data_IF_621334280826
#
_entry.id   IF_621334280826
#
_cell.length_a   1.000
_cell.length_b   1.000
_cell.length_c   1.000
_cell.angle_alpha   90.00
_cell.angle_beta   90.00
_cell.angle_gamma   90.00
#
_symmetry.space_group_name_H-M   'P 1'
#
loop_
_entity.id
_entity.type
_entity.pdbx_description
1 polymer ?
#
# COMPACT_ATOMS: atom_id res chain seq x y z
N UNK A 1 31.53 7.67 -5.57
CA UNK A 1 30.13 6.51 -5.88
C UNK A 1 29.15 7.20 -6.51
N UNK A 2 27.94 6.52 -7.14
CA UNK A 2 26.69 6.72 -7.91
C UNK A 2 25.73 6.49 -6.76
N UNK A 3 25.29 7.15 -5.76
CA UNK A 3 24.07 7.17 -5.01
C UNK A 3 23.37 6.69 -5.59
N UNK A 4 21.91 5.34 -5.38
CA UNK A 4 20.99 5.06 -6.28
C UNK A 4 19.89 5.34 -5.53
N UNK A 5 19.30 6.43 -5.35
CA UNK A 5 18.05 7.47 -4.77
C UNK A 5 16.86 6.91 -5.17
N UNK A 6 16.49 5.96 -6.08
CA UNK A 6 15.68 5.65 -6.55
C UNK A 6 15.29 4.16 -6.81
N UNK A 7 14.57 3.44 -7.05
CA UNK A 7 14.71 1.93 -7.59
C UNK A 7 13.30 1.26 -8.11
N UNK A 8 13.47 1.25 -9.17
CA UNK A 8 11.66 0.30 -9.62
C UNK A 8 12.17 -1.00 -10.03
N UNK A 9 11.01 -2.15 -9.37
CA UNK A 9 10.73 -3.11 -10.01
C UNK A 9 9.83 -3.31 -10.65
N UNK A 10 9.70 -3.65 -11.75
CA UNK A 10 8.52 -4.59 -12.76
C UNK A 10 8.99 -5.72 -13.41
N UNK A 11 7.88 -6.62 -12.61
CA UNK A 11 8.02 -7.83 -12.80
C UNK A 11 6.53 -8.31 -13.62
N UNK A 12 6.63 -8.20 -14.63
CA UNK A 12 5.71 -8.86 -16.02
C UNK A 12 5.37 -10.37 -16.38
N UNK A 13 4.63 -11.12 -16.28
CA UNK A 13 4.68 -12.37 -16.82
C UNK A 13 2.95 -12.13 -18.08
N UNK A 14 3.69 -12.17 -19.33
CA UNK A 14 2.65 -11.34 -20.27
C UNK A 14 1.31 -12.84 -20.17
N UNK A 15 0.28 -12.08 -20.34
CA UNK A 15 -0.93 -12.59 -20.68
C UNK A 15 -1.39 -12.21 -22.01
N UNK A 16 -0.66 -11.21 -22.90
CA UNK A 16 -1.32 -11.07 -23.66
C UNK A 16 -1.56 -12.00 -25.09
N UNK A 17 -0.58 -12.45 -25.28
CA UNK A 17 -0.54 -13.92 -26.56
C UNK A 17 -1.59 -15.35 -26.20
N UNK A 18 -2.68 -15.40 -26.70
CA UNK A 18 -3.10 -16.21 -26.98
C UNK A 18 -2.85 -17.88 -27.35
N UNK A 19 -1.31 -17.93 -26.82
CA UNK A 19 -0.44 -19.11 -27.18
C UNK A 19 -0.36 -19.01 -25.61
N UNK A 20 -0.50 -20.54 -25.06
CA UNK A 20 -0.24 -21.18 -23.91
C UNK A 20 1.47 -20.96 -23.86
N UNK A 21 1.66 -20.22 -22.55
CA UNK A 21 3.49 -20.14 -22.30
C UNK A 21 3.48 -21.95 -22.19
N UNK A 22 4.62 -22.42 -23.37
CA UNK A 22 5.06 -23.68 -23.49
C UNK A 22 5.66 -23.50 -21.82
N UNK A 23 5.20 -24.26 -21.00
CA UNK A 23 6.17 -25.20 -19.91
C UNK A 23 6.62 -24.55 -19.09
N UNK A 24 6.18 -24.11 -17.86
CA UNK A 24 7.12 -23.84 -16.33
C UNK A 24 8.38 -22.60 -16.85
N UNK A 25 7.98 -21.38 -17.58
CA UNK A 25 9.40 -20.68 -18.24
C UNK A 25 9.23 -19.44 -16.67
N UNK A 26 9.88 -20.64 -15.51
CA UNK A 26 9.66 -19.34 -14.19
C UNK A 26 11.28 -18.64 -14.55
N UNK A 27 11.61 -17.66 -14.61
CA UNK A 27 12.83 -16.92 -14.24
C UNK A 27 12.18 -15.82 -13.85
N UNK A 28 11.20 -15.81 -12.33
CA UNK A 28 11.23 -14.91 -11.77
C UNK A 28 12.11 -14.17 -11.03
N UNK A 29 12.53 -12.98 -10.63
CA UNK A 29 13.41 -12.18 -10.72
C UNK A 29 13.96 -12.71 -9.37
N UNK A 30 13.87 -13.67 -8.56
CA UNK A 30 14.47 -13.61 -7.25
C UNK A 30 15.76 -13.65 -6.85
N UNK A 31 16.18 -14.75 -8.15
CA UNK A 31 17.51 -14.65 -7.95
C UNK A 31 18.39 -13.32 -8.03
N UNK A 32 17.99 -12.81 -9.42
CA UNK A 32 18.60 -11.13 -9.51
C UNK A 32 18.13 -10.41 -8.43
N UNK A 33 16.89 -9.87 -8.06
CA UNK A 33 16.45 -9.42 -7.27
C UNK A 33 17.00 -9.65 -5.34
N UNK A 34 17.35 -11.03 -5.29
CA UNK A 34 18.44 -10.98 -4.06
C UNK A 34 19.80 -11.00 -3.58
N UNK A 35 20.58 -10.85 -5.17
CA UNK A 35 21.88 -10.31 -5.50
C UNK A 35 22.04 -8.82 -5.40
N UNK A 36 21.30 -8.30 -5.62
CA UNK A 36 21.04 -6.55 -5.38
C UNK A 36 22.06 -6.66 -4.65
N UNK A 37 22.44 -5.38 -4.30
CA UNK A 37 23.02 -4.60 -3.81
C UNK A 37 22.85 -3.30 -3.38
N UNK A 38 22.17 -2.81 -2.45
CA UNK A 38 21.72 -1.79 -1.89
C UNK A 38 22.60 -0.62 -1.45
N UNK A 39 23.32 0.39 -1.98
CA UNK A 39 23.53 1.35 -0.85
C UNK A 39 22.62 1.84 0.02
N UNK A 40 23.22 2.26 1.02
CA UNK A 40 22.16 3.12 2.35
C UNK A 40 21.56 4.53 2.23
N UNK A 41 21.72 4.42 0.58
CA UNK A 41 20.84 6.24 0.09
C UNK A 41 19.72 5.71 -0.54
N UNK A 42 19.39 4.34 -0.71
CA UNK A 42 17.91 4.06 -1.20
C UNK A 42 16.93 4.98 -0.56
N UNK A 43 15.92 6.08 -1.28
CA UNK A 43 15.16 6.65 -0.57
C UNK A 43 14.15 6.10 -1.24
N UNK A 44 13.15 5.96 -2.35
CA UNK A 44 12.29 6.18 -2.80
C UNK A 44 12.57 4.66 -3.88
N UNK A 45 11.31 3.73 -3.59
CA UNK A 45 11.18 2.51 -4.06
C UNK A 45 9.49 2.23 -4.95
N UNK A 46 9.57 1.99 -6.23
CA UNK A 46 8.60 1.48 -7.07
C UNK A 46 8.40 -0.13 -6.95
N UNK A 47 8.14 -0.59 -6.81
CA UNK A 47 7.25 -2.12 -7.17
C UNK A 47 5.81 -2.26 -8.02
N UNK A 48 5.79 -3.20 -8.95
CA UNK A 48 5.58 -3.39 -9.30
C UNK A 48 4.80 -4.46 -10.24
N UNK A 49 4.10 -5.31 -9.93
CA UNK A 49 4.10 -6.84 -10.73
C UNK A 49 2.62 -7.01 -11.78
N UNK A 50 2.64 -7.54 -12.63
CA UNK A 50 1.27 -8.17 -13.35
C UNK A 50 1.27 -9.95 -13.70
N UNK A 51 2.56 -10.11 -12.53
CA UNK A 51 2.29 -11.77 -12.45
C UNK A 51 0.88 -12.25 -12.01
N UNK A 52 0.46 -12.88 -12.60
CA UNK A 52 -0.94 -14.08 -12.36
C UNK A 52 -0.15 -14.69 -11.32
N UNK A 53 -0.61 -14.49 -10.42
CA UNK A 53 -0.70 -15.23 -8.64
C UNK A 53 -0.97 -16.86 -8.60
N UNK A 54 -1.81 -17.08 -9.66
CA UNK A 54 -1.99 -18.62 -10.45
C UNK A 54 -0.70 -19.72 -10.68
N UNK A 55 0.08 -18.60 -11.46
CA UNK A 55 1.23 -18.88 -12.36
C UNK A 55 2.19 -19.12 -11.13
N UNK A 56 2.18 -18.38 -9.86
CA UNK A 56 3.41 -19.14 -9.29
C UNK A 56 3.83 -17.55 -7.99
N UNK A 57 4.83 -17.35 -7.16
CA UNK A 57 4.87 -16.58 -6.14
C UNK A 57 5.11 -15.06 -6.95
N UNK A 58 5.29 -13.93 -6.58
CA UNK A 58 5.88 -13.14 -6.98
C UNK A 58 7.47 -12.63 -6.42
N UNK A 59 8.32 -12.41 -6.87
CA UNK A 59 9.60 -12.08 -6.70
C UNK A 59 9.94 -10.71 -5.59
N UNK A 60 8.91 -10.21 -5.36
CA UNK A 60 9.14 -8.53 -4.77
C UNK A 60 8.80 -8.87 -3.34
N UNK A 61 8.35 -10.13 -2.33
CA UNK A 61 8.69 -10.24 -1.30
C UNK A 61 9.99 -10.99 -0.77
N UNK A 62 10.27 -11.63 -1.63
CA UNK A 62 11.74 -12.35 -1.66
C UNK A 62 13.08 -10.98 -1.61
N UNK A 63 12.82 -10.14 -2.23
CA UNK A 63 13.48 -8.58 -2.50
C UNK A 63 13.34 -8.18 -1.08
N UNK A 64 12.37 -7.89 -0.43
CA UNK A 64 12.26 -7.57 1.40
C UNK A 64 13.05 -8.09 2.12
N UNK A 65 12.68 -9.58 1.58
CA UNK A 65 13.35 -10.82 2.33
C UNK A 65 14.79 -10.57 2.92
N UNK A 66 15.45 -10.26 1.63
CA UNK A 66 17.02 -10.41 1.48
C UNK A 66 17.99 -8.68 1.44
N UNK A 67 17.00 -7.82 1.81
CA UNK A 67 17.52 -6.20 1.21
C UNK A 67 16.58 -5.45 2.93
N UNK A 68 15.93 -6.07 3.75
CA UNK A 68 15.01 -5.29 5.29
C UNK A 68 16.40 -4.71 5.64
N UNK A 69 17.38 -4.49 6.33
CA UNK A 69 18.37 -4.45 6.55
C UNK A 69 19.08 -3.22 6.16
N UNK A 70 18.76 -2.87 4.57
CA UNK A 70 19.42 -1.47 3.79
C UNK A 70 18.38 -0.86 3.34
N UNK A 71 16.91 -1.00 4.21
CA UNK A 71 16.25 -0.03 3.56
C UNK A 71 16.23 1.19 4.80
N UNK A 72 16.98 1.53 5.88
CA UNK A 72 16.60 2.37 6.51
C UNK A 72 16.46 3.57 6.53
N UNK A 73 17.04 3.97 5.28
CA UNK A 73 16.56 5.64 4.35
C UNK A 73 15.46 5.61 3.40
N UNK A 74 14.84 4.56 3.17
CA UNK A 74 13.62 4.31 2.29
C UNK A 74 12.39 5.10 2.89
N UNK A 75 11.94 6.37 2.17
CA UNK A 75 11.12 7.51 2.34
C UNK A 75 9.43 7.48 2.28
N UNK A 76 10.26 6.85 0.41
CA UNK A 76 8.59 6.68 -0.16
C UNK A 76 8.48 5.37 -0.99
N UNK A 77 7.53 4.29 -1.05
CA UNK A 77 7.28 3.30 -1.82
C UNK A 77 5.72 2.86 -2.20
N UNK A 78 6.42 2.74 -3.37
CA UNK A 78 5.08 2.49 -4.21
C UNK A 78 4.95 1.34 -4.66
N UNK A 79 3.35 0.51 -4.27
CA UNK A 79 3.06 -0.79 -4.61
C UNK A 79 2.21 -1.19 -5.53
N UNK A 80 1.87 -1.77 -6.45
CA UNK A 80 1.09 -2.21 -7.08
C UNK A 80 0.34 -3.72 -6.52
N UNK A 81 -0.46 -3.88 -5.70
CA UNK A 81 -0.53 -4.98 -4.90
C UNK A 81 -1.63 -6.28 -5.08
N UNK A 82 -2.39 -5.87 -5.93
CA UNK A 82 -3.44 -6.41 -6.13
C UNK A 82 -3.01 -7.62 -7.21
N UNK A 83 -1.68 -8.03 -7.78
CA UNK A 83 -1.12 -9.15 -8.18
C UNK A 83 -0.70 -10.36 -7.32
N UNK A 84 -0.37 -9.52 -6.07
CA UNK A 84 0.74 -10.77 -5.23
C UNK A 84 -0.47 -11.20 -4.66
N UNK A 85 -0.51 -12.22 -3.71
CA UNK A 85 -1.04 -13.28 -3.23
C UNK A 85 -1.34 -13.00 -1.48
N UNK A 86 -2.85 -13.12 -1.36
CA UNK A 86 -3.29 -12.32 -0.16
C UNK A 86 -1.56 -12.43 1.22
N UNK A 87 -1.25 -13.80 1.74
CA UNK A 87 -0.19 -13.77 2.62
C UNK A 87 0.80 -13.55 1.82
N UNK A 88 1.62 -13.05 0.68
CA UNK A 88 2.37 -12.39 0.21
C UNK A 88 2.58 -10.84 0.29
N UNK A 89 1.40 -10.27 0.37
CA UNK A 89 0.94 -8.70 0.58
C UNK A 89 0.83 -8.29 2.07
N UNK A 90 0.71 -8.98 3.43
CA UNK A 90 0.49 -9.42 4.12
C UNK A 90 1.97 -9.39 4.91
N UNK A 91 2.83 -10.45 4.29
CA UNK A 91 4.05 -10.76 4.74
C UNK A 91 4.96 -9.61 4.31
N UNK A 92 4.99 -9.06 3.12
CA UNK A 92 5.73 -7.63 2.87
C UNK A 92 5.19 -6.44 3.62
N UNK A 93 3.51 -6.28 4.03
CA UNK A 93 3.69 -5.19 4.57
C UNK A 93 4.30 -5.44 6.39
N UNK A 94 4.00 -6.84 7.08
CA UNK A 94 4.78 -7.60 8.36
C UNK A 94 5.99 -6.49 8.26
N UNK A 95 7.12 -6.87 7.11
CA UNK A 95 8.56 -6.57 7.20
C UNK A 95 8.51 -4.87 6.74
N UNK A 96 8.08 -4.84 6.18
CA UNK A 96 7.83 -3.19 5.93
C UNK A 96 7.70 -2.42 6.70
N UNK A 97 6.56 -2.57 7.17
CA UNK A 97 5.79 -1.89 8.72
C UNK A 97 6.82 -1.53 9.73
N UNK A 98 7.54 -2.29 10.60
CA UNK A 98 8.11 -2.32 12.11
C UNK A 98 9.75 -1.83 11.15
N UNK A 99 10.02 -1.84 9.67
CA UNK A 99 11.24 -2.81 9.50
C UNK A 99 11.44 -1.39 8.36
N UNK A 100 11.05 -0.44 8.13
CA UNK A 100 11.35 0.73 7.59
C UNK A 100 10.80 2.07 8.52
N UNK A 101 11.42 2.45 9.62
CA UNK A 101 10.60 3.40 10.09
C UNK A 101 10.87 4.74 9.68
N UNK A 102 11.55 4.96 8.40
CA UNK A 102 11.77 6.49 7.92
C UNK A 102 10.45 6.21 6.89
N UNK A 103 9.77 5.46 6.48
CA UNK A 103 8.71 5.19 5.57
C UNK A 103 7.88 6.35 6.05
N UNK A 104 7.84 7.76 5.00
CA UNK A 104 6.67 8.99 5.05
C UNK A 104 5.90 8.75 3.99
N UNK A 105 5.90 8.25 3.12
CA UNK A 105 5.42 8.14 1.61
C UNK A 105 4.86 6.75 1.53
N UNK A 106 3.36 6.76 1.92
CA UNK A 106 3.45 5.11 0.91
C UNK A 106 1.91 5.40 0.09
N UNK A 107 2.23 4.15 -1.21
CA UNK A 107 1.39 4.40 -2.18
C UNK A 107 0.98 2.98 -2.34
N UNK A 108 -0.59 2.90 -2.56
CA UNK A 108 -0.52 1.13 -2.33
C UNK A 108 -2.02 1.42 -3.82
N UNK A 109 -1.71 0.50 -4.54
CA UNK A 109 -2.19 0.66 -6.17
C UNK A 109 -2.79 -0.53 -6.39
N UNK A 110 -4.30 -0.74 -6.31
CA UNK A 110 -4.86 -1.81 -7.43
C UNK A 110 -4.70 -1.35 -8.61
N UNK A 111 -3.98 -2.32 -9.32
CA UNK A 111 -4.53 -2.11 -10.82
C UNK A 111 -5.24 -2.53 -11.59
N UNK A 112 -5.75 -2.76 -12.82
CA UNK A 112 -6.61 -3.11 -13.53
C UNK A 112 -6.89 -4.33 -13.88
N UNK A 113 -7.70 -4.89 -12.86
CA UNK A 113 -8.29 -6.52 -13.13
C UNK A 113 -9.92 -6.54 -13.37
N UNK A 114 -9.69 -6.82 -14.55
CA UNK A 114 -11.41 -7.06 -15.32
C UNK A 114 -11.61 -8.22 -14.50
N UNK A 115 -11.94 -8.62 -13.74
CA UNK A 115 -12.86 -9.93 -13.04
C UNK A 115 -14.14 -10.55 -13.90
N UNK A 116 -13.78 -11.44 -14.27
CA UNK A 116 -15.51 -12.27 -14.69
C UNK A 116 -15.55 -12.16 -13.19
N UNK A 117 -17.17 -12.25 -12.43
CA UNK A 117 -17.67 -11.78 -11.60
C UNK A 117 -17.81 -13.53 -11.52
N UNK A 118 -17.19 -14.61 -12.05
CA UNK A 118 -17.37 -16.26 -11.70
C UNK A 118 -16.87 -16.60 -10.39
N UNK A 119 -17.62 -16.85 -9.47
CA UNK A 119 -18.54 -17.22 -8.48
C UNK A 119 -18.08 -18.12 -8.10
N UNK A 120 -17.02 -18.57 -6.73
CA UNK A 120 -16.92 -19.24 -5.45
C UNK A 120 -15.95 -19.24 -5.12
N UNK A 121 -14.49 -18.96 -5.61
CA UNK A 121 -12.90 -19.15 -4.87
C UNK A 121 -12.36 -17.61 -4.64
N UNK A 122 -12.10 -18.09 -3.36
CA UNK A 122 -11.27 -16.61 -3.25
C UNK A 122 -10.40 -16.08 -3.96
N UNK A 123 -10.53 -14.81 -4.40
CA UNK A 123 -9.27 -14.59 -5.51
C UNK A 123 -7.76 -14.50 -5.11
N UNK A 124 -7.25 -15.36 -5.89
CA UNK A 124 -5.90 -15.32 -5.32
C UNK A 124 -5.04 -14.41 -5.61
N UNK A 125 -5.88 -13.20 -5.51
CA UNK A 125 -4.98 -11.82 -5.39
C UNK A 125 -5.29 -10.80 -4.14
N UNK A 126 -4.34 -9.66 -3.65
CA UNK A 126 -4.39 -9.37 -2.67
C UNK A 126 -5.53 -8.11 -2.86
N UNK A 127 -5.92 -8.29 -1.93
CA UNK A 127 -6.66 -7.06 -1.28
C UNK A 127 -6.77 -6.16 -0.22
N UNK A 128 -7.37 -4.40 0.10
CA UNK A 128 -6.86 -4.26 1.25
C UNK A 128 -7.84 -4.50 1.98
N UNK A 129 -7.41 -6.06 2.83
CA UNK A 129 -8.11 -6.30 4.16
C UNK A 129 -8.69 -5.65 5.22
N UNK A 130 -9.99 -5.91 6.04
CA UNK A 130 -9.84 -5.39 7.44
C UNK A 130 -8.55 -5.81 8.06
N UNK A 131 -8.05 -6.78 7.78
CA UNK A 131 -6.87 -7.39 9.08
C UNK A 131 -5.40 -6.50 8.55
N UNK A 132 -5.52 -6.22 7.42
CA UNK A 132 -4.05 -5.26 6.83
C UNK A 132 -4.31 -3.85 7.57
N UNK A 133 -5.81 -3.28 7.14
CA UNK A 133 -6.43 -2.02 7.59
C UNK A 133 -5.71 -2.12 9.43
N UNK A 134 -6.14 -2.91 10.13
CA UNK A 134 -6.06 -3.05 11.39
C UNK A 134 -4.66 -2.80 12.24
N UNK A 135 -3.69 -2.84 11.61
CA UNK A 135 -2.44 -2.82 11.42
C UNK A 135 -1.75 -1.47 11.16
N UNK A 136 -2.90 -0.38 10.14
CA UNK A 136 -2.42 0.85 10.14
C UNK A 136 -2.96 1.52 11.26
N UNK A 137 -3.45 1.21 12.03
CA UNK A 137 -4.20 2.08 13.36
C UNK A 137 -3.11 2.33 14.32
N UNK A 138 -2.29 3.82 14.69
CA UNK A 138 -1.69 4.22 15.93
C UNK A 138 -2.20 2.95 17.31
N UNK A 139 -3.46 3.68 17.70
CA UNK A 139 -4.07 3.32 18.38
C UNK A 139 -5.01 2.03 17.91
N UNK A 140 -5.25 0.91 18.69
CA UNK A 140 -6.28 -0.34 18.33
C UNK A 140 -7.53 0.47 18.74
N UNK A 141 -8.62 0.28 17.63
CA UNK A 141 -9.97 1.45 17.67
C UNK A 141 -10.47 0.54 18.14
N UNK A 142 -10.22 -0.99 18.24
CA UNK A 142 -11.20 -2.13 18.52
C UNK A 142 -10.66 -2.61 20.12
N UNK A 143 -11.79 -2.51 21.07
CA UNK A 143 -11.91 -3.70 22.18
C UNK A 143 -11.72 -5.00 22.02
N UNK A 144 -10.65 -4.85 20.74
CA UNK A 144 -10.36 -6.54 20.55
C UNK A 144 -9.48 -7.40 21.49
N UNK A 145 -9.63 -8.57 22.13
CA UNK A 145 -8.62 -9.16 23.35
C UNK A 145 -7.21 -9.49 22.36
N UNK A 146 -6.81 -8.68 21.59
CA UNK A 146 -5.71 -9.43 20.98
C UNK A 146 -4.29 -8.03 21.41
N UNK A 147 -3.15 -8.68 21.99
CA UNK A 147 -1.67 -8.23 22.85
C UNK A 147 -1.78 -6.84 21.63
N UNK A 148 -1.35 -5.65 22.19
CA UNK A 148 -1.25 -4.45 21.71
C UNK A 148 0.19 -4.55 20.34
N UNK A 149 -0.48 -4.76 19.31
CA UNK A 149 0.46 -4.63 18.11
C UNK A 149 0.89 -3.19 17.56
N UNK A 150 2.13 -3.05 17.63
CA UNK A 150 3.11 -2.27 16.75
C UNK A 150 2.23 -1.26 15.81
N UNK A 151 1.76 -0.75 15.63
CA UNK A 151 1.45 0.29 14.71
C UNK A 151 2.49 -0.01 13.59
N UNK A 152 1.64 -0.48 12.30
CA UNK A 152 2.79 -0.50 10.70
C UNK A 152 2.80 0.84 10.49
N UNK A 153 4.35 1.41 10.16
CA UNK A 153 4.41 2.64 9.49
C UNK A 153 4.20 3.63 10.28
N UNK A 154 4.63 4.08 11.52
CA UNK A 154 4.74 5.31 12.96
C UNK A 154 5.00 6.51 12.31
N UNK A 155 5.52 6.37 11.33
CA UNK A 155 6.59 7.93 10.79
C UNK A 155 5.42 8.59 9.22
N UNK A 156 4.38 7.89 9.00
CA UNK A 156 3.66 8.11 8.09
C UNK A 156 3.02 9.50 7.79
N UNK A 157 3.26 9.84 6.76
CA UNK A 157 2.57 11.35 6.60
C UNK A 157 1.94 11.52 5.98
N UNK A 158 2.19 10.67 4.08
CA UNK A 158 1.31 10.68 2.78
C UNK A 158 0.89 9.45 2.75
N UNK A 159 -0.63 9.19 2.43
CA UNK A 159 -1.38 7.52 2.25
C UNK A 159 -1.83 8.07 1.30
N UNK A 160 -1.63 7.39 -0.11
CA UNK A 160 -2.60 6.81 -1.75
C UNK A 160 -3.20 5.81 -1.70
N UNK A 161 -4.08 5.32 -1.94
CA UNK A 161 -4.49 4.13 -2.20
C UNK A 161 -5.93 4.24 -3.11
N UNK A 162 -5.53 3.34 -3.74
CA UNK A 162 -6.23 3.18 -5.23
C UNK A 162 -7.32 1.28 -5.05
N UNK A 163 -8.30 1.74 -5.12
CA UNK A 163 -8.97 0.19 -4.61
C UNK A 163 -9.21 -0.09 -6.00
N UNK A 164 -9.42 -1.73 -6.00
CA UNK A 164 -9.66 -2.64 -7.25
C UNK A 164 -10.78 -2.79 -7.33
N UNK A 165 -11.46 -2.84 -5.98
CA UNK A 165 -12.84 -3.60 -6.07
C UNK A 165 -13.85 -2.64 -4.64
N UNK A 166 -15.24 -3.06 -5.18
CA UNK A 166 -16.36 -2.72 -4.50
C UNK A 166 -16.72 -3.44 -3.19
N UNK A 167 -16.28 -4.51 -3.25
CA UNK A 167 -17.13 -5.56 -2.11
C UNK A 167 -16.02 -6.07 -1.43
N UNK A 168 -15.51 -5.81 -0.28
CA UNK A 168 -14.88 -6.34 0.86
C UNK A 168 -13.89 -5.92 0.94
N UNK A 169 -13.79 -4.87 0.40
CA UNK A 169 -12.32 -3.75 0.26
C UNK A 169 -12.30 -2.75 1.37
N UNK A 170 -11.57 -2.10 1.90
CA UNK A 170 -11.57 -0.53 2.58
C UNK A 170 -12.32 0.08 2.12
N UNK A 171 -13.63 0.04 3.24
CA UNK A 171 -14.77 0.99 3.05
C UNK A 171 -14.71 2.45 3.26
N UNK A 172 -15.99 3.04 3.49
CA UNK A 172 -15.97 4.66 3.88
C UNK A 172 -15.89 4.77 5.51
N UNK A 173 -16.53 3.50 5.94
CA UNK A 173 -16.09 3.29 7.38
C UNK A 173 -14.72 3.37 8.27
N UNK A 174 -14.12 2.24 7.63
CA UNK A 174 -12.61 2.00 7.87
C UNK A 174 -11.71 3.43 7.27
N UNK A 175 -12.09 3.84 6.56
CA UNK A 175 -11.63 5.44 6.02
C UNK A 175 -11.82 6.26 7.21
N UNK A 176 -13.13 6.43 7.94
CA UNK A 176 -13.65 7.54 8.59
C UNK A 176 -12.11 7.06 10.16
N UNK A 177 -12.53 5.86 10.54
CA UNK A 177 -12.01 5.11 11.75
C UNK A 177 -10.50 5.73 11.68
N UNK A 178 -9.57 4.96 10.23
CA UNK A 178 -8.59 5.42 9.91
C UNK A 178 -7.44 6.97 9.71
N UNK A 179 -8.36 7.95 9.76
CA UNK A 179 -8.36 9.26 9.35
C UNK A 179 -8.40 9.61 11.51
N UNK A 180 -9.10 8.92 11.80
CA UNK A 180 -9.68 9.95 12.85
C UNK A 180 -8.64 9.15 14.41
N UNK A 181 -7.87 7.91 13.69
CA UNK A 181 -7.16 7.54 14.81
C UNK A 181 -5.48 8.41 14.11
N UNK A 182 -5.18 8.45 13.30
CA UNK A 182 -4.27 9.04 12.94
C UNK A 182 -3.79 10.34 12.78
N UNK A 183 -5.02 11.48 12.91
CA UNK A 183 -4.92 13.01 13.33
C UNK A 183 -5.54 13.32 14.74
N UNK A 184 -5.86 12.31 15.59
CA UNK A 184 -6.08 12.25 16.74
C UNK A 184 -4.81 12.76 17.81
N UNK A 185 -4.77 13.69 18.27
CA UNK A 185 -3.59 14.49 19.25
C UNK A 185 -2.77 13.09 20.16
N UNK A 186 -1.71 12.64 20.57
CA UNK A 186 -1.43 11.76 20.85
C UNK A 186 -1.97 11.51 22.85
N UNK A 187 -2.52 10.98 22.62
CA UNK A 187 -3.25 11.04 24.55
C UNK A 187 -2.16 10.60 25.07
N UNK A 188 -0.85 10.97 25.60
CA UNK A 188 -0.60 10.91 26.31
C UNK A 188 0.79 12.03 26.49
N UNK A 189 1.51 12.53 27.29
CA UNK A 189 2.44 13.63 28.03
C UNK A 189 3.40 12.43 27.48
N UNK A 190 4.59 12.53 26.12
CA UNK A 190 5.56 12.23 25.47
C UNK A 190 6.15 13.61 26.41
N UNK A 191 7.26 13.49 26.73
CA UNK A 191 8.40 14.62 27.31
C UNK A 191 8.61 15.31 25.76
N UNK A 192 8.56 16.58 26.33
CA UNK A 192 8.90 17.51 24.83
C UNK A 192 9.78 18.01 24.13
N UNK A 193 10.31 17.13 24.05
CA UNK A 193 12.13 17.53 23.53
C UNK A 193 12.40 16.56 22.30
N UNK A 194 11.58 15.39 21.42
CA UNK A 194 11.83 14.83 20.46
C UNK A 194 10.36 13.85 20.05
N UNK A 195 9.19 15.19 20.55
CA UNK A 195 7.90 14.67 19.79
C UNK A 195 8.05 15.24 18.24
N UNK A 196 8.92 14.50 17.26
CA UNK A 196 8.38 15.25 16.03
C UNK A 196 6.98 14.89 15.27
N UNK A 197 6.05 15.89 15.13
CA UNK A 197 4.90 15.93 14.62
C UNK A 197 4.70 15.12 13.21
N UNK A 198 4.93 13.36 13.94
CA UNK A 198 4.32 12.49 13.05
C UNK A 198 2.83 12.26 12.44
N UNK A 199 1.74 13.49 12.57
CA UNK A 199 1.02 13.51 12.37
C UNK A 199 0.42 13.12 10.66
N UNK A 200 -0.31 12.46 9.80
CA UNK A 200 -0.85 12.56 8.98
C UNK A 200 -1.14 13.73 8.24
N UNK A 201 -0.96 13.99 7.00
CA UNK A 201 -0.38 15.45 6.17
C UNK A 201 -1.68 15.34 5.26
N UNK A 202 -1.55 14.20 4.24
CA UNK A 202 -1.93 14.06 2.97
C UNK A 202 -3.04 12.27 3.20
N UNK A 203 -3.63 12.76 2.75
CA UNK A 203 -4.78 11.62 2.37
C UNK A 203 -5.34 11.33 0.42
N UNK A 204 -4.87 10.86 -0.11
CA UNK A 204 -5.53 10.68 -1.78
C UNK A 204 -6.08 9.11 -1.80
N UNK A 205 -7.44 8.87 -2.24
CA UNK A 205 -8.22 7.96 -1.89
C UNK A 205 -8.85 7.74 -3.33
N UNK A 206 -9.11 6.99 -3.84
CA UNK A 206 -9.99 6.60 -4.95
C UNK A 206 -10.55 5.07 -4.82
N UNK A 207 -12.23 5.44 -4.23
CA UNK A 207 -12.57 4.12 -3.83
C UNK A 207 -13.55 3.62 -5.14
N UNK A 208 -14.07 2.54 -5.44
CA UNK A 208 -15.03 2.27 -6.05
C UNK A 208 -15.89 1.93 -5.24
N UNK A 209 -17.06 3.10 -5.38
CA UNK A 209 -17.93 3.17 -4.54
C UNK A 209 -19.14 3.66 -5.20
N UNK A 210 -20.34 3.58 -5.24
CA UNK A 210 -21.52 4.29 -6.06
C UNK A 210 -22.02 4.96 -4.65
N UNK A 211 -21.72 4.85 -3.32
CA UNK A 211 -21.71 5.60 -1.80
C UNK A 211 -20.70 7.03 -2.00
N UNK A 212 -20.72 8.03 -1.68
CA UNK A 212 -20.52 8.99 -1.08
C UNK A 212 -20.70 9.28 0.03
N UNK A 213 -19.41 9.39 0.76
CA UNK A 213 -19.84 10.21 2.63
C UNK A 213 -19.27 11.38 2.30
N UNK A 214 -19.51 12.71 3.68
CA UNK A 214 -18.94 13.52 3.85
C UNK A 214 -17.95 13.22 4.74
N UNK A 215 -16.98 13.17 4.54
CA UNK A 215 -15.70 12.52 5.23
C UNK A 215 -15.16 14.17 6.39
N UNK A 216 -15.65 15.07 5.49
CA UNK A 216 -15.42 16.54 6.75
C UNK A 216 -16.15 16.42 7.89
N UNK A 217 -17.35 16.17 7.29
CA UNK A 217 -18.67 17.03 8.29
C UNK A 217 -18.52 15.33 9.26
N UNK A 218 -18.07 14.08 8.82
CA UNK A 218 -17.90 13.58 10.34
C UNK A 218 -16.69 13.51 11.23
N UNK A 219 -15.78 13.82 10.62
CA UNK A 219 -13.94 14.25 11.21
C UNK A 219 -14.77 15.48 12.30
N UNK A 220 -15.26 16.43 11.74
CA UNK A 220 -15.77 17.63 12.23
C UNK A 220 -16.78 17.22 13.80
N UNK A 221 -17.47 16.77 13.50
CA UNK A 221 -18.56 15.86 13.97
C UNK A 221 -17.96 14.56 15.49
N UNK A 222 -17.14 14.44 15.19
CA UNK A 222 -15.86 13.30 15.96
C UNK A 222 -15.21 14.75 16.85
N UNK A 223 -14.77 15.59 16.33
CA UNK A 223 -13.98 16.83 17.20
C UNK A 223 -12.41 16.17 16.79
N UNK A 224 -12.14 15.67 15.53
CA UNK A 224 -10.59 15.50 15.22
C UNK A 224 -10.51 16.97 14.76
N UNK A 225 -8.99 17.36 14.87
CA UNK A 225 -8.37 18.61 14.63
C UNK A 225 -7.74 18.23 13.20
N UNK A 226 -8.14 18.74 12.38
CA UNK A 226 -7.95 18.68 10.48
C UNK A 226 -6.89 19.84 10.02
N UNK A 227 -6.58 20.39 10.98
CA UNK A 227 -5.59 21.83 10.88
C UNK A 227 -3.93 21.19 9.91
N UNK A 228 -3.93 21.54 8.53
CA UNK A 228 -3.01 21.50 7.61
C UNK A 228 -2.51 20.14 7.53
N UNK A 229 -4.18 19.45 7.12
CA UNK A 229 -4.42 18.16 6.76
C UNK A 229 -5.53 18.03 5.02
N UNK A 230 -4.75 17.65 4.10
CA UNK A 230 -5.19 17.25 3.01
C UNK A 230 -6.04 16.15 2.63
N UNK A 231 -7.01 15.92 1.85
CA UNK A 231 -8.06 14.92 1.99
C UNK A 231 -8.33 14.76 0.04
N UNK A 232 -7.96 14.10 -0.79
CA UNK A 232 -8.78 13.98 -2.10
C UNK A 232 -9.24 12.83 -2.10
N UNK A 233 -10.59 12.55 -2.22
CA UNK A 233 -10.97 11.03 -2.52
C UNK A 233 -12.15 11.39 -4.02
N UNK A 234 -12.14 10.65 -4.47
CA UNK A 234 -12.87 10.26 -5.74
C UNK A 234 -13.28 8.46 -5.64
N UNK A 235 -14.79 8.75 -6.06
CA UNK A 235 -15.95 7.32 -5.67
C UNK A 235 -15.81 7.64 -7.57
N UNK A 236 -15.71 6.21 -8.02
CA UNK A 236 -16.09 5.50 -9.00
C UNK A 236 -16.85 4.25 -9.02
N UNK A 237 -16.85 3.46 -10.22
CA UNK A 237 -17.42 2.41 -10.75
C UNK A 237 -15.93 1.77 -11.15
N UNK A 238 -16.00 -0.26 -10.78
CA UNK A 238 -15.21 -0.81 -11.21
C UNK A 238 -14.31 -0.49 -12.61
N UNK A 239 -15.15 -0.41 -13.45
CA UNK A 239 -15.04 0.26 -14.60
C UNK A 239 -13.93 1.59 -15.38
N UNK A 240 -14.67 2.74 -14.22
CA UNK A 240 -13.77 4.13 -14.48
C UNK A 240 -12.47 3.43 -13.96
N UNK A 241 -11.76 2.51 -13.39
CA UNK A 241 -10.65 2.56 -12.71
C UNK A 241 -9.71 1.66 -14.58
N UNK A 242 -10.14 1.37 -15.12
CA UNK A 242 -9.55 0.81 -16.54
C UNK A 242 -8.95 1.78 -17.25
N UNK A 243 -8.83 2.74 -17.04
CA UNK A 243 -7.89 4.09 -18.16
C UNK A 243 -6.81 4.20 -17.24
N UNK A 244 -6.28 3.71 -16.56
CA UNK A 244 -5.09 4.56 -15.62
C UNK A 244 -3.64 3.91 -16.40
N UNK A 245 -4.15 3.49 -17.84
CA UNK A 245 -2.19 3.71 -18.07
C UNK A 245 -1.62 4.79 -17.97
N UNK A 246 -2.04 5.96 -17.33
CA UNK A 246 -1.84 7.25 -17.69
C UNK A 246 -1.39 7.53 -15.95
N UNK A 247 -1.53 6.86 -14.50
CA UNK A 247 -0.75 7.12 -13.55
C UNK A 247 1.06 6.60 -13.68
N UNK A 248 1.63 5.61 -14.74
CA UNK A 248 2.87 5.87 -15.16
C UNK A 248 3.07 7.18 -16.30
N UNK A 249 2.61 7.74 -16.66
CA UNK A 249 3.29 8.15 -17.74
C UNK A 249 3.63 9.80 -17.57
N UNK A 250 3.58 10.54 -16.67
CA UNK A 250 3.50 11.91 -16.60
C UNK A 250 4.81 12.79 -15.75
N UNK A 251 5.82 12.11 -15.35
CA UNK A 251 7.03 12.31 -14.85
C UNK A 251 8.11 12.07 -15.39
N UNK A 252 8.54 11.93 -16.79
CA UNK A 252 9.08 12.00 -17.77
C UNK A 252 9.01 12.89 -18.64
N UNK A 253 9.08 14.34 -18.25
CA UNK A 253 9.15 15.50 -18.82
C UNK A 253 9.73 16.55 -18.25
N UNK A 254 11.38 16.53 -18.38
CA UNK A 254 12.73 17.10 -18.42
C UNK A 254 13.21 17.02 -19.17
#
# INVERSE_FOLDING_TARGET
MPHLHTFIIEERAWGHFHHQPPVDTRPYLHNFLSRLKFTSALSSLKLSTSCNANRGPSSIPSFFTTHFDSLDTLTTLSLQYNYLRKDEFVLLLEKLGPGVPSLTDLKLYASSLTFPEREWEDPPYARFWPSVLERFYVQSCSKSLYPQKKPWFPSLEKFTCILGTSWEEFDDRDLLEFLADRLSKPSGSLPSHTAVDRRLKMVDIKFVSFKNIDVWGELKARGVDTNGFELAIMYGQDSLWHDEHLIWGDDLDD
#
